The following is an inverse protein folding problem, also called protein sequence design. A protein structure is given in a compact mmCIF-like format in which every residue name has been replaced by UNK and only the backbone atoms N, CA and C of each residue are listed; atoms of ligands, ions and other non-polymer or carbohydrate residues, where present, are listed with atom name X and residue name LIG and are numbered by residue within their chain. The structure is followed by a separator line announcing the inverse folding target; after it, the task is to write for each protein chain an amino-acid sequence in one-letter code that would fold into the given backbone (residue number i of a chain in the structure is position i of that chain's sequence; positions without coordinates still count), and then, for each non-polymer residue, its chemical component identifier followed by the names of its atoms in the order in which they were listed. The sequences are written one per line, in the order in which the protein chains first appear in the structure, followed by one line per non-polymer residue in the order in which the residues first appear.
data_IF_955884662319
#
_entry.id   IF_955884662319
#
_cell.length_a   1.000
_cell.length_b   1.000
_cell.length_c   1.000
_cell.angle_alpha   90.00
_cell.angle_beta   90.00
_cell.angle_gamma   90.00
#
_symmetry.space_group_name_H-M   'P 1'
#
loop_
_entity.id
_entity.type
_entity.pdbx_description
1 polymer ?
#
# COMPACT_ATOMS: atom_id res chain seq x y z
N UNK A 1 -7.90 2.57 7.68
CA UNK A 1 -6.76 3.02 8.77
C UNK A 1 -7.22 4.09 9.08
N UNK A 2 -8.04 5.50 8.72
CA UNK A 2 -8.17 6.25 9.65
C UNK A 2 -10.01 6.55 9.52
N UNK A 3 -10.74 5.41 9.21
CA UNK A 3 -12.11 6.06 9.28
C UNK A 3 -12.81 5.85 10.57
N UNK A 4 -13.41 6.75 11.17
CA UNK A 4 -13.94 6.74 12.87
C UNK A 4 -13.86 5.92 13.67
N UNK A 5 -14.62 4.41 12.84
CA UNK A 5 -14.58 3.12 13.84
C UNK A 5 -13.08 2.38 13.69
N UNK A 6 -12.51 2.47 13.32
CA UNK A 6 -11.32 1.90 13.06
C UNK A 6 -10.23 1.94 14.13
N UNK A 7 -9.90 1.01 14.51
CA UNK A 7 -8.78 1.14 16.09
C UNK A 7 -7.69 1.41 15.45
N UNK A 8 -7.54 1.75 14.72
CA UNK A 8 -5.66 1.80 13.43
C UNK A 8 -5.63 3.22 13.34
N UNK A 9 -6.48 4.10 13.98
CA UNK A 9 -6.19 5.27 14.11
C UNK A 9 -5.97 5.88 15.10
N UNK A 10 -4.56 5.64 15.67
CA UNK A 10 -3.84 5.77 16.59
C UNK A 10 -3.70 7.03 17.41
N UNK A 11 -4.17 8.04 16.47
CA UNK A 11 -4.33 9.53 16.87
C UNK A 11 -5.81 9.35 17.36
N UNK A 12 -6.68 8.76 16.89
CA UNK A 12 -8.42 9.08 17.65
C UNK A 12 -8.85 10.20 17.01
N UNK A 13 -8.28 10.84 15.99
CA UNK A 13 -9.14 12.19 15.47
C UNK A 13 -10.45 11.63 14.36
N UNK A 14 -11.23 12.30 14.98
CA UNK A 14 -12.39 12.01 14.03
C UNK A 14 -13.26 13.33 13.81
N UNK A 15 -12.76 13.62 12.20
CA UNK A 15 -13.54 14.84 11.53
C UNK A 15 -14.14 14.48 10.71
N UNK A 16 -14.99 15.02 10.52
CA UNK A 16 -16.54 15.48 9.18
C UNK A 16 -15.90 15.54 7.89
N UNK A 17 -14.77 15.99 7.78
CA UNK A 17 -14.23 16.52 6.54
C UNK A 17 -13.27 15.65 5.63
N UNK A 18 -12.69 15.00 6.73
CA UNK A 18 -11.68 13.67 6.21
C UNK A 18 -12.72 12.26 6.11
N UNK A 19 -13.51 12.17 7.29
CA UNK A 19 -14.78 11.58 6.74
C UNK A 19 -15.22 11.34 5.54
N UNK A 20 -15.50 12.77 5.04
CA UNK A 20 -16.09 12.64 3.47
C UNK A 20 -15.40 12.26 2.77
N UNK A 21 -14.18 13.06 2.45
CA UNK A 21 -13.24 12.76 2.25
C UNK A 21 -13.36 11.18 1.70
N UNK A 22 -12.61 10.30 2.56
CA UNK A 22 -12.88 9.32 3.01
C UNK A 22 -13.96 8.44 1.88
N UNK A 23 -14.92 8.57 2.36
CA UNK A 23 -16.17 8.48 1.57
C UNK A 23 -16.39 8.84 -0.07
N UNK A 24 -15.74 10.06 -0.25
CA UNK A 24 -16.09 9.91 -1.56
C UNK A 24 -15.13 9.51 -2.30
N UNK A 25 -13.70 9.07 -2.12
CA UNK A 25 -12.89 8.02 -2.81
C UNK A 25 -13.45 6.55 -3.06
N UNK A 26 -14.73 6.39 -2.48
CA UNK A 26 -15.30 4.93 -2.43
C UNK A 26 -16.34 5.27 -2.75
N UNK A 27 -17.20 6.49 -3.09
CA UNK A 27 -18.51 6.38 -3.34
C UNK A 27 -18.68 5.70 -5.27
N UNK A 28 -19.82 5.89 -5.10
CA UNK A 28 -20.83 5.27 -6.40
C UNK A 28 -19.92 6.25 -8.00
N UNK A 29 -19.78 7.55 -7.53
CA UNK A 29 -19.11 8.71 -8.31
C UNK A 29 -17.98 8.07 -8.63
N UNK A 30 -17.33 7.05 -7.85
CA UNK A 30 -15.61 7.05 -7.92
C UNK A 30 -15.50 5.38 -8.64
N UNK A 31 -16.21 5.08 -9.07
CA UNK A 31 -16.59 3.97 -10.33
C UNK A 31 -15.84 4.85 -11.66
N UNK A 32 -15.62 6.21 -12.01
CA UNK A 32 -15.20 7.16 -12.55
C UNK A 32 -14.08 7.22 -12.52
N UNK A 33 -12.81 7.09 -12.89
CA UNK A 33 -11.33 6.89 -12.67
C UNK A 33 -11.11 8.49 -12.11
N UNK A 34 -11.60 9.32 -13.18
CA UNK A 34 -10.83 11.26 -13.22
C UNK A 34 -11.65 11.81 -12.16
N UNK A 35 -12.78 10.86 -11.56
CA UNK A 35 -13.80 11.31 -10.14
C UNK A 35 -12.92 11.11 -8.93
N UNK A 36 -12.37 9.52 -8.92
CA UNK A 36 -11.98 8.81 -8.11
C UNK A 36 -10.61 9.81 -8.13
N UNK A 37 -9.61 10.26 -9.16
CA UNK A 37 -8.58 10.62 -9.10
C UNK A 37 -8.58 11.96 -7.86
N UNK A 38 -9.43 12.67 -8.42
CA UNK A 38 -9.95 14.31 -7.86
C UNK A 38 -10.30 14.37 -6.29
N UNK A 39 -10.78 12.76 -5.90
CA UNK A 39 -11.37 12.83 -4.68
C UNK A 39 -10.11 12.61 -3.94
N UNK A 40 -8.59 11.65 -4.12
CA UNK A 40 -7.65 11.13 -4.02
C UNK A 40 -6.76 12.62 -3.88
N UNK A 41 -6.79 12.62 -4.98
CA UNK A 41 -6.37 14.44 -4.46
C UNK A 41 -6.16 15.27 -3.24
N UNK A 42 -7.82 15.63 -3.23
CA UNK A 42 -8.41 16.08 -2.49
C UNK A 42 -8.47 15.75 -0.68
N UNK A 43 -8.47 14.37 -0.65
CA UNK A 43 -8.05 14.17 0.70
C UNK A 43 -6.52 13.92 1.03
N UNK A 44 -6.10 14.07 0.12
CA UNK A 44 -4.32 14.10 0.54
C UNK A 44 -4.02 15.23 0.52
N UNK A 45 -4.50 16.43 0.00
CA UNK A 45 -4.52 18.00 0.82
C UNK A 45 -4.86 18.45 2.04
N UNK A 46 -5.83 17.45 2.13
CA UNK A 46 -6.63 17.89 3.61
C UNK A 46 -5.74 17.47 4.58
N UNK A 47 -5.69 15.92 4.76
CA UNK A 47 -5.09 15.48 5.56
C UNK A 47 -3.40 16.07 5.88
N UNK A 48 -2.70 16.77 4.81
CA UNK A 48 -1.65 17.32 4.78
C UNK A 48 -2.13 18.91 5.58
N UNK A 49 -3.01 19.51 5.73
CA UNK A 49 -3.42 20.72 5.60
C UNK A 49 -4.00 20.63 7.59
N UNK A 50 -4.74 19.50 7.68
CA UNK A 50 -5.13 19.47 9.27
C UNK A 50 -3.98 18.94 10.11
N UNK A 51 -2.83 17.80 9.49
CA UNK A 51 -1.91 17.80 10.32
C UNK A 51 -2.18 16.56 11.24
N UNK A 52 -3.05 15.93 11.32
CA UNK A 52 -3.45 14.84 12.23
C UNK A 52 -2.50 14.00 12.22
N UNK A 53 -2.02 13.85 10.94
CA UNK A 53 -0.76 12.61 11.00
C UNK A 53 0.06 13.76 9.68
N UNK A 54 1.47 13.35 10.08
CA UNK A 54 2.43 13.93 8.56
C UNK A 54 2.85 12.46 8.47
N UNK A 55 2.85 12.76 6.69
CA UNK A 55 3.89 11.53 5.79
C UNK A 55 4.73 11.55 5.93
N UNK A 56 5.58 10.74 6.40
CA UNK A 56 7.83 10.75 6.33
C UNK A 56 8.35 10.25 5.42
N UNK A 57 8.17 8.81 4.66
CA UNK A 57 8.97 8.83 3.74
C UNK A 57 7.86 7.61 2.98
N UNK A 58 8.27 7.71 1.39
CA UNK A 58 8.48 6.62 0.67
C UNK A 58 9.71 5.75 0.92
N UNK A 59 9.34 3.97 0.65
CA UNK A 59 10.24 3.08 0.23
C UNK A 59 10.48 2.43 -0.65
N UNK A 60 11.14 2.02 -1.00
CA UNK A 60 12.17 1.08 -1.92
C UNK A 60 12.48 -0.25 -1.12
N UNK A 61 11.72 -1.53 -1.48
CA UNK A 61 11.90 -2.92 -1.22
C UNK A 61 12.74 -3.33 -1.59
N UNK A 62 13.99 -4.04 -1.31
CA UNK A 62 14.89 -4.72 -1.52
C UNK A 62 14.60 -6.28 -1.41
N UNK A 63 15.49 -7.32 -1.71
CA UNK A 63 15.39 -8.80 -1.41
C UNK A 63 16.30 -9.48 -1.93
N UNK A 64 17.78 -9.70 -1.13
CA UNK A 64 18.77 -10.91 -1.47
C UNK A 64 18.22 -11.70 -1.52
N UNK A 65 18.58 -12.51 -2.76
CA UNK A 65 18.07 -13.91 -3.45
C UNK A 65 19.33 -14.30 -3.73
N UNK A 66 19.52 -15.65 -3.23
CA UNK A 66 20.92 -16.62 -3.60
C UNK A 66 20.96 -17.37 -5.28
N UNK A 67 22.02 -17.08 -5.82
CA UNK A 67 22.15 -17.38 -7.21
C UNK A 67 21.37 -18.81 -7.26
N UNK A 68 21.17 -19.61 -6.50
CA UNK A 68 20.66 -20.92 -6.73
C UNK A 68 19.18 -21.30 -6.34
N UNK A 69 18.70 -20.13 -5.96
CA UNK A 69 17.13 -20.06 -5.95
C UNK A 69 16.97 -19.74 -7.48
N UNK A 70 15.52 -20.53 -8.11
CA UNK A 70 15.29 -20.52 -9.45
C UNK A 70 13.31 -20.36 -9.06
N UNK A 71 13.03 -19.47 -9.81
CA UNK A 71 11.41 -19.24 -9.66
C UNK A 71 11.46 -18.03 -8.71
N UNK A 72 12.05 -17.35 -7.86
CA UNK A 72 11.50 -16.24 -6.88
C UNK A 72 11.28 -14.99 -7.81
N UNK A 73 10.52 -14.08 -7.31
CA UNK A 73 9.86 -13.25 -8.10
C UNK A 73 9.27 -11.93 -7.11
N UNK A 74 9.46 -10.67 -6.92
CA UNK A 74 9.05 -9.70 -6.57
C UNK A 74 7.75 -9.36 -7.23
N UNK A 75 6.86 -9.53 -8.65
CA UNK A 75 6.07 -9.55 -8.99
C UNK A 75 4.93 -9.70 -8.13
N UNK A 76 3.81 -8.57 -8.38
CA UNK A 76 2.97 -8.48 -7.48
C UNK A 76 1.75 -9.36 -8.60
N UNK A 77 1.68 -9.60 -9.42
CA UNK A 77 0.91 -10.35 -10.21
C UNK A 77 1.35 -12.14 -10.48
N UNK A 78 2.53 -12.18 -9.66
CA UNK A 78 2.63 -13.58 -9.38
C UNK A 78 1.89 -14.67 -8.40
N UNK A 79 1.24 -15.16 -8.51
CA UNK A 79 0.67 -16.39 -8.23
C UNK A 79 0.54 -17.16 -7.31
N UNK A 80 1.41 -18.30 -8.20
CA UNK A 80 2.07 -19.17 -7.49
C UNK A 80 3.45 -19.86 -7.13
N UNK A 81 4.21 -18.22 -6.93
CA UNK A 81 5.85 -18.54 -6.36
C UNK A 81 6.17 -19.36 -5.40
N UNK A 82 5.21 -19.66 -4.30
CA UNK A 82 5.61 -20.95 -3.27
C UNK A 82 5.54 -22.08 -4.54
N UNK A 83 4.63 -22.51 -5.45
CA UNK A 83 5.00 -23.78 -5.62
C UNK A 83 5.86 -23.48 -7.09
N UNK A 84 6.46 -22.78 -7.81
CA UNK A 84 7.45 -22.37 -8.85
C UNK A 84 8.73 -22.59 -8.45
N UNK A 85 9.12 -21.77 -6.87
CA UNK A 85 10.38 -21.49 -6.34
C UNK A 85 10.64 -22.73 -6.07
N UNK A 86 12.15 -22.98 -6.15
CA UNK A 86 13.05 -24.28 -6.20
C UNK A 86 14.79 -23.74 -6.10
N UNK A 87 15.24 -24.56 -6.19
CA UNK A 87 17.09 -24.60 -5.72
C UNK A 87 17.20 -25.23 -6.94
N UNK A 88 18.46 -25.03 -7.51
CA UNK A 88 19.46 -25.35 -8.78
C UNK A 88 20.55 -26.37 -7.84
N UNK A 89 20.28 -26.01 -6.50
CA UNK A 89 21.47 -26.93 -6.05
C UNK A 89 21.47 -27.20 -4.72
N UNK A 90 21.75 -28.40 -3.88
CA UNK A 90 21.82 -29.10 -2.72
C UNK A 90 22.28 -27.60 -2.08
N UNK A 91 23.70 -27.36 -2.22
CA UNK A 91 24.71 -26.32 -1.61
C UNK A 91 24.17 -25.05 -1.88
N UNK A 92 25.10 -23.96 -0.74
CA UNK A 92 24.13 -22.47 -1.11
C UNK A 92 25.91 -22.28 -2.30
N UNK A 93 25.18 -21.49 -3.07
CA UNK A 93 26.41 -20.70 -3.72
C UNK A 93 27.19 -19.78 -3.33
N UNK A 94 28.79 -20.60 -2.71
CA UNK A 94 30.04 -19.66 -2.08
C UNK A 94 30.25 -18.54 -2.93
N UNK A 95 31.02 -17.54 -2.51
CA UNK A 95 31.37 -16.70 -3.31
C UNK A 95 32.53 -16.94 -3.97
#
# INVERSE_FOLDING_TARGET
MFSAAAPYNFGHFNDSEITKDLNDIDSAKSENPTYRKAAFVKYQEDMNKKAYVVPTNFSLSYTPVNKRVVGMTLDYGAMNTWSEIGVSSDKLATK
#
